data_IF_984227953916
#
_entry.id   IF_984227953916
#
_cell.length_a   1.000
_cell.length_b   1.000
_cell.length_c   1.000
_cell.angle_alpha   90.00
_cell.angle_beta   90.00
_cell.angle_gamma   90.00
#
_symmetry.space_group_name_H-M   'P 1'
#
loop_
_entity.id
_entity.type
_entity.pdbx_description
1 polymer ?
#
# COMPACT_ATOMS: atom_id res chain seq x y z
N UNK A 1 30.29 35.32 -4.31
CA UNK A 1 31.06 34.10 -4.99
C UNK A 1 30.08 33.09 -4.48
N UNK A 2 29.21 32.15 -5.30
CA UNK A 2 28.64 31.19 -5.22
C UNK A 2 29.41 30.28 -5.74
N UNK A 3 29.95 29.05 -4.63
CA UNK A 3 30.98 28.00 -5.54
C UNK A 3 29.84 26.92 -5.89
N UNK A 4 29.49 26.67 -7.21
CA UNK A 4 28.51 26.07 -7.22
C UNK A 4 29.05 24.77 -7.07
N UNK A 5 28.68 24.09 -6.04
CA UNK A 5 28.62 22.47 -5.34
C UNK A 5 29.14 21.98 -6.90
N UNK A 6 30.36 21.10 -7.03
CA UNK A 6 30.91 20.34 -8.47
C UNK A 6 29.73 19.89 -8.89
N UNK A 7 29.24 19.78 -10.39
CA UNK A 7 28.08 19.27 -10.73
C UNK A 7 27.93 17.95 -9.93
N UNK A 8 28.89 17.13 -10.17
CA UNK A 8 28.75 15.45 -9.49
C UNK A 8 27.54 15.56 -8.72
N UNK A 9 27.36 16.18 -7.51
CA UNK A 9 27.34 16.52 -5.84
C UNK A 9 26.28 16.96 -6.26
N UNK A 10 25.67 17.99 -6.87
CA UNK A 10 24.23 18.78 -6.84
C UNK A 10 23.27 17.34 -7.65
N UNK A 11 24.06 17.02 -8.95
CA UNK A 11 23.17 16.07 -9.16
C UNK A 11 22.65 14.74 -8.32
N UNK A 12 23.54 14.00 -7.70
CA UNK A 12 23.42 13.08 -6.74
C UNK A 12 22.49 13.36 -5.58
N UNK A 13 22.26 15.09 -5.03
CA UNK A 13 21.66 15.26 -4.49
C UNK A 13 20.44 15.09 -4.43
N UNK A 14 20.17 16.11 -6.36
CA UNK A 14 18.80 15.98 -6.54
C UNK A 14 18.49 14.85 -6.70
N UNK A 15 18.98 13.36 -7.67
CA UNK A 15 18.55 12.46 -7.76
C UNK A 15 18.38 11.52 -6.15
N UNK A 16 18.74 11.94 -5.40
CA UNK A 16 18.39 11.15 -3.72
C UNK A 16 17.37 11.93 -3.37
N UNK A 17 17.19 13.28 -3.48
CA UNK A 17 15.57 13.96 -3.29
C UNK A 17 14.40 13.22 -3.83
N UNK A 18 14.44 13.06 -5.12
CA UNK A 18 13.42 12.89 -6.09
C UNK A 18 13.15 11.53 -5.60
N UNK A 19 14.35 10.29 -5.37
CA UNK A 19 13.74 9.41 -4.98
C UNK A 19 13.42 9.14 -3.49
N UNK A 20 13.31 10.24 -2.60
CA UNK A 20 12.74 10.48 -1.31
C UNK A 20 11.23 10.83 -1.37
N UNK A 21 11.00 11.57 -2.26
CA UNK A 21 9.88 12.23 -2.75
C UNK A 21 8.70 11.26 -3.02
N UNK A 22 9.21 10.29 -3.89
CA UNK A 22 8.53 9.28 -4.97
C UNK A 22 8.19 7.99 -3.82
N UNK A 23 9.13 8.01 -3.01
CA UNK A 23 9.25 7.19 -1.72
C UNK A 23 8.20 7.08 -0.81
N UNK A 24 8.50 8.55 -0.48
CA UNK A 24 7.24 9.15 0.24
C UNK A 24 5.46 9.43 0.02
N UNK A 25 5.38 9.39 -1.59
CA UNK A 25 4.49 9.44 -2.47
C UNK A 25 3.82 8.14 -2.07
N UNK A 26 4.85 7.18 -2.61
CA UNK A 26 4.25 5.22 -2.61
C UNK A 26 3.97 4.97 -1.03
N UNK A 27 4.36 5.77 0.31
CA UNK A 27 4.29 5.11 1.37
C UNK A 27 3.04 5.73 1.60
N UNK A 28 2.71 7.03 1.48
CA UNK A 28 1.07 7.55 2.26
C UNK A 28 0.26 7.02 1.48
N UNK A 29 0.44 6.94 0.24
CA UNK A 29 -0.82 6.37 -0.70
C UNK A 29 -1.23 4.77 -0.41
N UNK A 30 0.08 4.12 0.36
CA UNK A 30 0.44 2.61 0.90
C UNK A 30 -0.77 2.71 1.83
N UNK A 31 -0.49 3.86 3.03
CA UNK A 31 -1.29 3.72 4.12
C UNK A 31 -3.07 4.12 4.16
N UNK A 32 -2.74 5.04 3.18
CA UNK A 32 -4.66 5.00 2.70
C UNK A 32 -5.06 3.95 1.95
N UNK A 33 -4.61 3.07 0.95
CA UNK A 33 -4.75 1.71 0.67
C UNK A 33 -5.00 1.17 1.57
N UNK A 34 -4.11 0.69 2.34
CA UNK A 34 -4.00 -0.52 3.26
C UNK A 34 -5.29 -0.27 4.09
N UNK A 35 -5.55 0.96 4.64
CA UNK A 35 -6.55 1.08 5.60
C UNK A 35 -7.90 0.90 5.49
N UNK A 36 -8.16 0.73 3.94
CA UNK A 36 -9.09 0.46 3.63
C UNK A 36 -9.36 -0.76 2.96
N UNK A 37 -8.01 -1.88 2.29
CA UNK A 37 -8.30 -2.80 2.33
C UNK A 37 -8.65 -3.55 3.71
N UNK A 38 -8.31 -3.12 5.41
CA UNK A 38 -8.59 -3.99 6.60
C UNK A 38 -9.93 -3.18 6.59
N UNK A 39 -10.50 -2.19 5.80
CA UNK A 39 -11.98 -2.23 5.99
C UNK A 39 -13.02 -3.06 5.73
N UNK A 40 -12.49 -3.42 4.42
CA UNK A 40 -13.29 -3.93 3.59
C UNK A 40 -13.12 -5.76 3.69
N UNK A 41 -11.77 -6.27 4.29
CA UNK A 41 -11.73 -7.33 4.71
C UNK A 41 -12.38 -7.93 5.78
N UNK A 42 -12.69 -6.64 7.15
CA UNK A 42 -13.49 -7.01 8.24
C UNK A 42 -15.29 -6.98 8.08
N UNK A 43 -15.37 -6.18 6.80
CA UNK A 43 -16.95 -5.73 6.22
C UNK A 43 -17.09 -7.00 5.45
N UNK A 44 -15.89 -7.89 5.09
CA UNK A 44 -16.14 -9.58 3.89
C UNK A 44 -17.05 -10.29 5.07
N UNK A 45 -15.84 -10.50 6.21
CA UNK A 45 -15.44 -11.52 7.34
C UNK A 45 -17.28 -11.39 7.90
N UNK A 46 -17.59 -9.74 8.44
CA UNK A 46 -18.82 -9.41 9.19
C UNK A 46 -20.15 -9.98 8.59
N UNK A 47 -20.25 -10.20 6.80
CA UNK A 47 -20.94 -10.32 5.99
C UNK A 47 -20.92 -12.19 5.59
N UNK A 48 -20.07 -12.68 5.92
CA UNK A 48 -20.00 -14.06 5.84
C UNK A 48 -21.00 -14.64 7.08
N UNK A 49 -20.39 -13.78 8.41
CA UNK A 49 -21.40 -14.41 9.93
C UNK A 49 -22.49 -14.01 10.16
N UNK A 50 -22.88 -13.11 8.62
CA UNK A 50 -24.24 -12.53 8.77
C UNK A 50 -25.05 -14.03 7.59
N UNK A 51 -24.58 -14.54 7.13
CA UNK A 51 -24.81 -15.37 6.24
C UNK A 51 -24.78 -14.26 4.69
N UNK A 52 -24.63 -13.38 3.96
CA UNK A 52 -24.33 -12.74 3.26
C UNK A 52 -23.49 -12.78 2.38
N UNK A 53 -23.65 -14.19 1.57
CA UNK A 53 -22.10 -14.29 0.82
C UNK A 53 -22.00 -13.22 -0.38
N UNK A 54 -23.31 -13.20 -0.86
CA UNK A 54 -22.91 -12.33 -2.41
C UNK A 54 -22.63 -11.26 -2.07
N UNK A 55 -22.93 -10.33 -1.21
CA UNK A 55 -22.32 -8.84 -0.32
C UNK A 55 -20.42 -9.62 0.72
N UNK A 56 -20.31 -10.54 0.71
CA UNK A 56 -18.93 -11.43 1.33
C UNK A 56 -18.21 -11.11 -0.35
N UNK A 57 -19.15 -12.09 -1.09
CA UNK A 57 -17.80 -11.86 -2.38
C UNK A 57 -17.82 -11.05 -2.99
N UNK A 58 -18.58 -9.32 -3.23
CA UNK A 58 -18.69 -8.22 -3.77
C UNK A 58 -17.80 -7.80 -2.95
N UNK A 59 -17.67 -7.70 -1.80
CA UNK A 59 -16.27 -7.11 -0.93
C UNK A 59 -14.72 -7.64 -0.82
N UNK A 60 -14.70 -8.95 -1.31
CA UNK A 60 -13.64 -9.57 -1.33
C UNK A 60 -13.17 -9.07 -3.05
N UNK A 61 -13.94 -9.09 -3.87
CA UNK A 61 -13.62 -8.47 -5.04
C UNK A 61 -13.68 -7.14 -5.42
N UNK A 62 -13.68 -6.19 -4.50
CA UNK A 62 -13.02 -4.68 -4.06
C UNK A 62 -11.75 -5.14 -3.51
N UNK A 63 -11.69 -5.30 -2.13
CA UNK A 63 -10.82 -5.92 -1.70
C UNK A 63 -9.16 -6.12 -2.70
N UNK A 64 -9.48 -7.09 -3.48
CA UNK A 64 -8.46 -8.05 -4.77
C UNK A 64 -8.18 -6.94 -4.96
N UNK A 65 -9.04 -6.11 -5.54
CA UNK A 65 -8.45 -4.72 -6.87
C UNK A 65 -7.48 -3.90 -6.05
N UNK A 66 -7.53 -3.39 -4.51
CA UNK A 66 -7.07 -2.71 -3.94
C UNK A 66 -6.02 -3.14 -3.53
N UNK A 67 -5.76 -4.64 -3.35
CA UNK A 67 -4.53 -5.37 -3.09
C UNK A 67 -3.80 -5.15 -3.97
N UNK A 68 -4.14 -5.32 -5.30
CA UNK A 68 -2.98 -5.27 -6.61
C UNK A 68 -2.85 -4.08 -6.76
N UNK A 69 -3.39 -3.36 -5.97
CA UNK A 69 -2.94 -1.71 -6.31
C UNK A 69 -1.84 -1.06 -5.52
N UNK A 70 -2.18 -1.71 -3.94
CA UNK A 70 -1.24 -1.56 -3.12
C UNK A 70 0.42 -2.59 -3.12
N UNK A 71 -0.08 -3.49 -3.66
CA UNK A 71 0.93 -3.99 -4.32
C UNK A 71 2.20 -3.23 -5.16
N UNK A 72 1.03 -2.81 -6.01
CA UNK A 72 2.00 -2.42 -7.50
C UNK A 72 2.68 -1.20 -6.95
N UNK A 73 2.27 -0.24 -5.93
CA UNK A 73 2.44 1.05 -5.41
C UNK A 73 3.41 0.99 -4.76
N UNK A 74 3.66 -0.13 -4.12
CA UNK A 74 4.68 -0.53 -3.00
C UNK A 74 5.71 -1.15 -2.95
N UNK A 75 5.99 -2.18 -4.67
CA UNK A 75 6.50 -2.84 -5.07
C UNK A 75 8.05 -2.55 -5.35
N UNK A 76 8.52 -1.21 -6.24
CA UNK A 76 9.72 -0.20 -6.12
C UNK A 76 10.47 0.21 -4.76
N UNK A 77 9.77 0.08 -3.68
CA UNK A 77 10.07 0.33 -2.36
C UNK A 77 10.16 -0.92 -1.31
N UNK A 78 10.92 -1.25 -1.32
CA UNK A 78 10.83 -2.45 -0.06
C UNK A 78 10.48 -2.11 1.18
N UNK A 79 11.28 -0.86 1.76
CA UNK A 79 10.58 -0.23 2.88
C UNK A 79 9.31 -0.10 3.08
N UNK A 80 8.56 0.54 1.81
CA UNK A 80 7.18 0.63 1.95
C UNK A 80 6.80 -0.90 1.79
N UNK A 81 6.91 -1.86 1.30
CA UNK A 81 6.19 -2.91 0.52
C UNK A 81 6.27 -4.46 2.25
N UNK A 82 7.03 -3.98 2.49
CA UNK A 82 7.54 -4.73 3.57
C UNK A 82 7.11 -4.28 5.17
N UNK A 83 6.71 -3.26 5.24
CA UNK A 83 6.55 -1.82 6.02
C UNK A 83 5.31 -2.54 7.06
N UNK A 84 5.40 -2.97 8.35
CA UNK A 84 4.03 -3.54 8.85
C UNK A 84 3.02 -2.96 8.70
N UNK A 85 2.04 -1.66 8.14
CA UNK A 85 1.12 -1.51 7.82
C UNK A 85 1.03 -1.72 6.45
N UNK A 86 1.20 -2.03 5.79
CA UNK A 86 1.18 -2.96 4.49
C UNK A 86 1.10 -4.32 4.78
N UNK A 87 1.70 -5.02 5.26
CA UNK A 87 1.97 -6.47 5.71
C UNK A 87 0.61 -6.62 6.54
N UNK A 88 0.51 -5.73 7.43
CA UNK A 88 -1.10 -6.15 8.29
C UNK A 88 -2.20 -6.38 7.20
N UNK A 89 -2.47 -5.32 6.33
CA UNK A 89 -3.45 -4.90 5.77
C UNK A 89 -3.84 -6.32 4.69
N UNK A 90 -2.84 -6.86 4.13
CA UNK A 90 -2.39 -7.91 3.20
C UNK A 90 -2.57 -9.35 4.03
N UNK A 91 -2.47 -9.37 5.21
CA UNK A 91 -2.85 -10.54 6.11
C UNK A 91 -4.47 -10.41 6.58
N UNK A 92 -5.07 -9.11 6.67
CA UNK A 92 -6.49 -9.48 7.26
C UNK A 92 -7.03 -9.57 5.59
N UNK A 93 -6.73 -8.93 4.50
CA UNK A 93 -7.17 -9.74 3.28
C UNK A 93 -7.36 -10.60 2.82
N UNK A 94 -6.28 -12.02 3.20
CA UNK A 94 -5.76 -13.30 3.48
C UNK A 94 -6.40 -13.87 4.11
N UNK A 95 -6.73 -13.11 5.72
CA UNK A 95 -7.83 -13.82 6.70
C UNK A 95 -9.58 -13.83 5.98
N UNK A 96 -10.03 -12.64 5.85
CA UNK A 96 -10.80 -12.51 4.76
C UNK A 96 -11.53 -13.92 3.62
N UNK A 97 -10.41 -13.92 2.74
CA UNK A 97 -10.59 -15.06 1.59
C UNK A 97 -10.35 -16.16 1.85
N UNK A 98 -9.68 -16.53 3.17
CA UNK A 98 -10.26 -17.96 3.87
C UNK A 98 -11.06 -18.27 4.65
N UNK A 99 -11.75 -17.53 5.68
CA UNK A 99 -12.95 -17.53 6.36
C UNK A 99 -14.10 -17.97 5.63
#
# INVERSE_FOLDING_TARGET
>A
MTNPAPEPLSRITNDIIQRFETMGAARDQAVTQGRQLVRLAANAIRAMHRDAFDQADSLLDEASTLLTDLRAIAAPFPSVYWAGYVQDAMKEYAEAALT
#
